data_IF_522453744283
#
_entry.id   IF_522453744283
#
_cell.length_a   1.000
_cell.length_b   1.000
_cell.length_c   1.000
_cell.angle_alpha   90.00
_cell.angle_beta   90.00
_cell.angle_gamma   90.00
#
_symmetry.space_group_name_H-M   'P 1'
#
loop_
_entity.id
_entity.type
_entity.pdbx_description
1 polymer ?
#
# COMPACT_ATOMS: atom_id res chain seq x y z
N UNK A 1 -13.03 -11.41 -9.31
CA UNK A 1 -12.50 -10.33 -10.06
C UNK A 1 -10.97 -10.97 -10.32
N UNK A 2 -10.15 -10.87 -11.64
CA UNK A 2 -8.98 -11.30 -11.67
C UNK A 2 -8.34 -9.97 -11.93
N UNK A 3 -6.95 -9.36 -11.29
CA UNK A 3 -6.25 -8.50 -11.88
C UNK A 3 -5.81 -8.80 -13.32
N UNK A 4 -6.49 -8.05 -14.23
CA UNK A 4 -5.75 -7.92 -15.56
C UNK A 4 -4.19 -7.52 -15.61
N UNK A 5 -3.53 -8.09 -16.56
CA UNK A 5 -1.69 -8.04 -16.52
C UNK A 5 -1.33 -6.59 -17.15
N UNK A 6 -2.10 -5.55 -17.60
CA UNK A 6 -1.65 -4.13 -17.88
C UNK A 6 -1.41 -3.47 -16.80
N UNK A 7 -2.62 -3.03 -15.76
CA UNK A 7 -2.25 -2.78 -14.58
C UNK A 7 -1.09 -2.70 -13.85
N UNK A 8 -1.16 -3.86 -13.39
CA UNK A 8 0.28 -4.36 -12.58
C UNK A 8 1.73 -3.71 -13.51
N UNK A 9 1.58 -3.91 -14.42
CA UNK A 9 2.78 -3.99 -15.53
C UNK A 9 3.55 -2.57 -15.46
N UNK A 10 2.22 -1.58 -15.48
CA UNK A 10 2.26 -0.02 -15.83
C UNK A 10 2.88 0.69 -14.25
N UNK A 11 2.14 -0.02 -13.21
CA UNK A 11 2.21 0.37 -11.50
C UNK A 11 3.65 0.07 -11.31
N UNK A 12 4.56 -1.22 -11.63
CA UNK A 12 5.46 -1.56 -10.95
C UNK A 12 6.64 -0.94 -11.92
N UNK A 13 6.60 -0.67 -13.18
CA UNK A 13 7.22 0.19 -14.27
C UNK A 13 7.68 1.43 -13.01
N UNK A 14 6.49 2.57 -13.25
CA UNK A 14 6.45 3.72 -12.05
C UNK A 14 7.10 3.60 -11.29
N UNK A 15 6.61 2.70 -10.33
CA UNK A 15 7.04 2.52 -8.60
C UNK A 15 8.91 2.21 -8.84
N UNK A 16 9.46 1.29 -9.35
CA UNK A 16 10.55 1.19 -9.88
C UNK A 16 11.34 2.39 -10.11
N UNK A 17 10.86 3.11 -11.16
CA UNK A 17 11.67 4.76 -11.61
C UNK A 17 11.54 5.57 -10.78
N UNK A 18 10.48 5.61 -9.61
CA UNK A 18 10.45 6.70 -8.56
C UNK A 18 11.31 6.10 -7.90
N UNK A 19 11.59 5.21 -7.08
CA UNK A 19 12.55 4.56 -5.73
C UNK A 19 13.77 4.70 -6.72
N UNK A 20 14.08 4.29 -7.81
CA UNK A 20 15.25 4.42 -8.67
C UNK A 20 15.78 5.72 -8.51
N UNK A 21 15.01 7.09 -8.46
CA UNK A 21 15.51 8.33 -8.56
C UNK A 21 15.45 8.73 -6.98
N UNK A 22 15.24 8.22 -6.08
CA UNK A 22 14.73 8.76 -4.72
C UNK A 22 15.09 8.35 -3.49
N UNK A 23 16.39 7.18 -3.88
CA UNK A 23 16.82 6.60 -2.37
C UNK A 23 17.90 7.39 -2.16
N UNK A 24 17.43 8.55 -0.96
CA UNK A 24 17.63 9.39 -0.39
C UNK A 24 17.81 9.49 0.94
N UNK A 25 16.77 8.84 1.57
CA UNK A 25 16.37 8.21 2.95
C UNK A 25 15.68 7.38 2.76
N UNK A 26 15.91 6.05 3.98
CA UNK A 26 14.94 5.12 4.43
C UNK A 26 13.80 6.09 5.38
N UNK A 27 12.67 6.56 4.79
CA UNK A 27 11.64 6.88 5.79
C UNK A 27 10.88 5.61 6.12
N UNK A 28 11.13 4.72 5.91
CA UNK A 28 10.86 3.22 6.64
C UNK A 28 10.61 3.02 7.82
N UNK A 29 9.68 3.06 8.15
CA UNK A 29 9.68 2.16 9.81
C UNK A 29 10.81 2.43 10.78
N UNK A 30 10.50 3.18 11.28
CA UNK A 30 12.00 3.71 12.48
C UNK A 30 11.80 3.03 13.56
N UNK A 31 12.68 1.83 13.68
CA UNK A 31 12.97 0.55 14.25
C UNK A 31 13.96 1.39 15.43
N UNK A 32 13.69 1.49 16.55
CA UNK A 32 14.62 2.25 17.58
C UNK A 32 14.61 1.31 19.04
N UNK A 33 15.40 1.80 19.51
CA UNK A 33 16.26 0.97 20.38
C UNK A 33 14.49 0.19 20.99
N UNK A 34 14.01 1.20 21.78
CA UNK A 34 12.44 0.91 22.58
C UNK A 34 11.96 -0.42 21.41
N UNK A 35 11.70 -0.46 20.56
CA UNK A 35 11.16 -1.39 19.27
C UNK A 35 12.02 -2.88 19.81
N UNK A 36 13.51 -2.49 19.25
CA UNK A 36 14.00 -3.71 19.27
C UNK A 36 14.02 -4.93 20.46
N UNK A 37 13.97 -4.01 21.73
CA UNK A 37 14.05 -4.14 22.92
C UNK A 37 12.80 -5.84 23.49
N UNK A 38 11.52 -4.73 22.54
CA UNK A 38 10.22 -5.34 22.75
C UNK A 38 10.00 -6.39 22.31
N UNK A 39 10.89 -7.27 20.96
CA UNK A 39 10.84 -7.84 20.23
C UNK A 39 10.31 -9.28 20.59
N UNK A 40 9.49 -10.21 20.34
CA UNK A 40 8.82 -11.13 21.35
C UNK A 40 9.84 -12.77 20.44
N UNK A 41 11.12 -12.48 19.33
CA UNK A 41 11.79 -13.25 18.78
C UNK A 41 13.43 -12.49 18.76
N UNK A 42 14.31 -13.87 18.42
CA UNK A 42 15.51 -13.47 18.37
C UNK A 42 15.84 -12.49 17.07
N UNK A 43 16.53 -11.09 16.98
CA UNK A 43 16.36 -10.73 15.74
C UNK A 43 17.96 -9.52 15.95
N UNK A 44 18.94 -9.75 14.86
CA UNK A 44 20.11 -9.31 14.98
C UNK A 44 20.29 -7.59 14.43
N UNK A 45 19.41 -6.89 15.62
CA UNK A 45 19.03 -5.37 14.79
C UNK A 45 20.37 -4.48 14.37
N UNK A 46 21.66 -5.11 15.59
CA UNK A 46 22.99 -4.69 15.18
C UNK A 46 24.05 -5.26 14.25
N UNK A 47 23.77 -6.05 12.91
CA UNK A 47 24.04 -6.27 12.28
C UNK A 47 23.91 -5.50 10.65
N UNK A 48 22.92 -4.29 11.18
CA UNK A 48 22.26 -3.49 9.99
C UNK A 48 23.29 -2.01 10.41
N UNK A 49 23.57 -1.45 9.35
CA UNK A 49 23.78 -0.18 9.50
C UNK A 49 22.66 0.75 9.36
N UNK A 50 22.30 1.68 10.44
CA UNK A 50 20.84 2.56 10.65
C UNK A 50 21.45 3.75 9.10
N UNK A 51 22.05 4.02 9.10
CA UNK A 51 22.69 5.33 8.31
C UNK A 51 22.76 4.87 6.93
N UNK A 52 22.58 3.70 6.82
CA UNK A 52 22.88 2.77 5.51
C UNK A 52 21.00 2.53 4.76
N UNK A 53 20.65 3.02 3.67
CA UNK A 53 19.45 2.52 3.17
C UNK A 53 19.21 1.05 2.75
N UNK A 54 20.23 0.62 2.15
CA UNK A 54 20.17 -1.03 1.53
C UNK A 54 20.35 -1.40 2.96
N UNK A 55 21.22 -1.59 3.88
CA UNK A 55 20.67 -1.96 4.58
C UNK A 55 19.66 -2.29 5.56
N UNK A 56 18.82 -0.75 5.93
CA UNK A 56 17.88 -1.06 6.43
C UNK A 56 16.54 -1.28 5.53
N UNK A 57 16.80 -1.62 4.20
CA UNK A 57 16.00 -2.26 3.51
C UNK A 57 16.06 -3.20 3.40
N UNK A 58 17.09 -3.66 3.61
CA UNK A 58 17.63 -5.67 3.68
C UNK A 58 16.61 -5.88 5.39
N UNK A 59 17.07 -5.19 6.27
CA UNK A 59 16.30 -5.11 7.67
C UNK A 59 14.97 -5.70 7.75
N UNK A 60 14.20 -4.24 6.62
CA UNK A 60 12.71 -4.29 6.92
C UNK A 60 12.37 -5.62 6.38
N UNK A 61 12.71 -6.04 5.11
CA UNK A 61 12.57 -7.58 4.15
C UNK A 61 13.13 -8.74 5.52
N UNK A 62 13.77 -8.81 6.02
CA UNK A 62 14.47 -10.17 6.81
C UNK A 62 13.48 -10.10 7.91
N UNK A 63 13.13 -9.30 8.53
CA UNK A 63 12.35 -8.66 9.76
C UNK A 63 10.89 -9.52 9.43
N UNK A 64 10.09 -9.44 8.24
CA UNK A 64 9.37 -10.02 7.68
C UNK A 64 9.49 -11.42 7.85
N UNK A 65 10.53 -11.97 7.34
CA UNK A 65 10.74 -13.63 7.62
C UNK A 65 11.06 -13.62 9.05
N UNK A 66 11.55 -12.81 9.92
CA UNK A 66 11.82 -13.58 11.45
C UNK A 66 10.53 -13.40 11.91
N UNK A 67 9.53 -12.52 11.50
CA UNK A 67 8.11 -12.38 12.10
C UNK A 67 7.44 -13.35 11.82
N UNK A 68 7.02 -14.29 10.29
CA UNK A 68 6.73 -15.06 9.84
C UNK A 68 7.22 -16.55 10.15
N UNK A 69 8.72 -16.51 10.76
CA UNK A 69 9.52 -17.59 11.46
C UNK A 69 8.83 -18.06 13.10
N UNK A 70 8.74 -17.04 13.12
CA UNK A 70 8.11 -16.59 14.65
C UNK A 70 6.87 -17.01 14.82
N UNK A 71 5.76 -16.68 13.97
CA UNK A 71 4.55 -17.02 14.03
C UNK A 71 4.67 -18.43 13.62
N UNK A 72 4.83 -19.18 12.90
CA UNK A 72 4.95 -20.51 12.32
C UNK A 72 5.66 -21.43 13.59
N UNK A 73 6.36 -20.79 13.99
CA UNK A 73 7.18 -21.45 15.60
C UNK A 73 6.30 -21.60 16.55
N UNK A 74 5.48 -20.88 16.86
CA UNK A 74 3.75 -20.50 18.04
C UNK A 74 2.87 -21.32 17.33
N UNK A 75 2.64 -21.91 16.16
CA UNK A 75 1.83 -22.31 15.92
C UNK A 75 1.03 -23.88 17.04
N UNK A 76 0.13 -24.09 17.43
CA UNK A 76 -0.74 -24.33 18.36
C UNK A 76 -0.48 -23.75 20.18
N UNK A 77 0.16 -22.92 20.38
CA UNK A 77 0.47 -22.22 21.46
C UNK A 77 -0.53 -20.62 21.66
N UNK A 78 -1.65 -20.62 21.47
CA UNK A 78 -2.23 -19.64 21.62
C UNK A 78 -2.13 -18.03 22.10
N UNK A 79 -1.61 -18.97 23.92
CA UNK A 79 -1.21 -17.57 24.58
C UNK A 79 0.26 -16.90 23.90
N UNK A 80 1.34 -17.69 22.90
CA UNK A 80 2.44 -16.91 22.56
C UNK A 80 1.54 -16.50 21.02
N UNK A 81 1.10 -16.95 20.97
CA UNK A 81 0.66 -16.11 19.35
C UNK A 81 -0.67 -15.23 19.81
N UNK A 82 -0.99 -14.66 20.97
CA UNK A 82 -1.80 -13.81 21.02
C UNK A 82 -1.05 -12.53 21.54
N UNK A 83 -0.07 -13.01 22.16
CA UNK A 83 1.30 -11.99 22.60
C UNK A 83 2.01 -11.64 21.05
N UNK A 84 2.51 -12.03 20.72
CA UNK A 84 3.40 -11.55 19.07
C UNK A 84 2.13 -10.90 18.25
N UNK A 85 0.94 -11.06 17.90
CA UNK A 85 -0.05 -10.53 17.29
C UNK A 85 -0.52 -9.48 17.90
N UNK A 86 -0.55 -9.17 19.29
CA UNK A 86 -0.25 -7.77 20.03
C UNK A 86 0.52 -6.63 19.72
N UNK A 87 1.93 -7.58 20.13
CA UNK A 87 3.39 -6.93 19.25
C UNK A 87 2.88 -6.06 18.22
N UNK A 88 2.72 -7.32 17.30
CA UNK A 88 2.99 -6.61 15.79
C UNK A 88 1.61 -5.56 15.59
N UNK A 89 1.00 -5.20 16.16
CA UNK A 89 -0.31 -4.28 16.05
C UNK A 89 -0.13 -2.91 16.43
N UNK A 90 0.48 -3.49 18.05
CA UNK A 90 0.83 -2.05 18.91
C UNK A 90 2.18 -1.77 19.21
N UNK A 91 3.33 -2.49 19.19
CA UNK A 91 4.47 -1.92 19.11
C UNK A 91 5.11 -1.80 17.70
N UNK A 92 5.02 -2.72 16.97
CA UNK A 92 5.29 -2.61 15.41
C UNK A 92 4.98 -1.49 14.48
N UNK A 93 3.33 -2.27 14.65
CA UNK A 93 2.30 -0.98 13.91
C UNK A 93 2.13 0.13 14.38
N UNK A 94 2.19 0.72 15.26
CA UNK A 94 2.36 1.48 16.20
C UNK A 94 1.00 2.14 17.07
N UNK A 95 -0.05 0.99 17.04
CA UNK A 95 -1.29 1.43 17.31
C UNK A 95 -1.79 0.83 18.97
N UNK A 96 -1.89 1.84 19.95
CA UNK A 96 -2.00 2.06 20.60
C UNK A 96 -3.63 1.89 21.72
N UNK A 97 -4.65 2.33 20.70
CA UNK A 97 -6.05 2.56 20.43
C UNK A 97 -6.89 1.65 19.92
N UNK A 98 -7.41 0.24 20.44
CA UNK A 98 -8.43 -0.61 19.54
C UNK A 98 -9.09 -1.07 20.43
N UNK A 99 -10.31 -0.96 20.42
CA UNK A 99 -11.05 -1.29 21.44
C UNK A 99 -10.45 -2.88 21.45
N UNK A 100 -10.59 -3.63 22.64
CA UNK A 100 -10.15 -5.02 23.10
C UNK A 100 -11.49 -6.04 22.32
N UNK A 101 -12.31 -5.77 22.11
CA UNK A 101 -13.34 -6.68 21.06
C UNK A 101 -12.55 -6.85 19.70
N UNK A 102 -11.94 -5.33 18.97
CA UNK A 102 -11.21 -5.49 17.77
C UNK A 102 -10.12 -6.51 17.69
N UNK A 103 -9.08 -6.37 19.12
CA UNK A 103 -8.08 -6.96 18.90
C UNK A 103 -8.32 -8.53 19.24
N UNK A 104 -9.05 -8.63 20.05
CA UNK A 104 -9.41 -10.92 19.97
C UNK A 104 -10.17 -11.05 18.64
N UNK A 105 -11.05 -10.36 18.09
CA UNK A 105 -11.21 -10.39 16.71
C UNK A 105 -10.06 -10.76 15.75
N UNK A 106 -8.81 -9.89 15.52
CA UNK A 106 -8.10 -10.03 14.76
C UNK A 106 -6.73 -11.30 15.29
N UNK A 107 -6.94 -11.42 16.16
CA UNK A 107 -6.10 -12.44 16.48
C UNK A 107 -6.39 -13.59 16.64
N UNK A 108 -8.32 -13.97 16.77
CA UNK A 108 -8.77 -15.07 16.27
C UNK A 108 -8.88 -15.40 14.96
N UNK A 109 -9.27 -14.20 13.62
CA UNK A 109 -9.43 -14.43 12.53
C UNK A 109 -7.68 -14.64 11.88
N UNK A 110 -6.42 -14.56 12.62
CA UNK A 110 -5.20 -14.31 12.15
C UNK A 110 -5.23 -15.64 12.88
N UNK A 111 -5.62 -16.17 13.57
CA UNK A 111 -5.45 -17.97 13.63
C UNK A 111 -5.96 -18.90 12.93
N UNK A 112 -7.19 -19.05 12.58
CA UNK A 112 -8.07 -19.25 12.19
C UNK A 112 -8.92 -19.33 10.62
N UNK A 113 -8.17 -18.54 10.40
CA UNK A 113 -8.49 -18.08 8.88
C UNK A 113 -7.27 -17.94 7.93
N UNK A 114 -6.90 -17.93 6.63
CA UNK A 114 -6.27 -17.17 6.16
C UNK A 114 -6.94 -16.32 4.31
N UNK A 115 -7.72 -15.30 5.16
CA UNK A 115 -8.43 -14.24 4.41
C UNK A 115 -8.48 -13.00 5.00
N UNK A 116 -8.80 -11.49 4.70
CA UNK A 116 -9.56 -10.36 5.12
C UNK A 116 -10.03 -10.27 4.00
N UNK A 117 -11.36 -9.56 5.17
CA UNK A 117 -12.57 -8.61 4.47
C UNK A 117 -11.95 -7.31 4.06
N UNK A 118 -11.82 -6.91 3.29
CA UNK A 118 -11.88 -5.53 3.06
C UNK A 118 -11.99 -4.22 3.84
N UNK A 119 -12.75 -4.44 4.57
CA UNK A 119 -13.79 -3.44 5.17
C UNK A 119 -12.98 -2.69 6.21
N UNK A 120 -12.93 -3.58 7.53
CA UNK A 120 -12.79 -2.60 9.13
C UNK A 120 -11.72 -3.11 9.39
N UNK A 121 -10.36 -1.61 9.34
CA UNK A 121 -9.60 -2.13 10.27
C UNK A 121 -8.20 -3.06 9.38
N UNK A 122 -8.73 -2.81 7.80
CA UNK A 122 -7.34 -3.11 7.26
C UNK A 122 -6.14 -3.23 7.08
N UNK A 123 -5.93 -1.51 7.80
CA UNK A 123 -4.25 -1.51 8.10
C UNK A 123 -3.92 -1.97 9.31
N UNK A 124 -4.65 -1.87 10.37
CA UNK A 124 -4.15 -3.02 10.97
C UNK A 124 -3.91 -4.70 11.31
N UNK A 125 -4.99 -5.12 10.31
CA UNK A 125 -5.11 -6.59 10.10
C UNK A 125 -3.71 -6.76 9.09
N UNK A 126 -4.31 -6.01 8.37
CA UNK A 126 -3.22 -6.47 6.94
C UNK A 126 -1.72 -6.52 7.70
N UNK A 127 -0.95 -5.81 8.21
CA UNK A 127 -0.10 -5.77 9.37
C UNK A 127 -0.03 -7.22 9.75
N UNK A 128 -0.91 -7.77 10.66
CA UNK A 128 -0.64 -8.97 11.01
C UNK A 128 -0.56 -10.04 10.33
N UNK A 129 -1.37 -10.29 9.09
CA UNK A 129 -1.70 -11.09 8.01
C UNK A 129 -0.34 -10.96 7.55
N UNK A 130 0.67 -9.87 7.36
CA UNK A 130 2.18 -9.53 6.44
C UNK A 130 2.89 -10.45 6.83
N UNK A 131 3.08 -10.44 8.93
CA UNK A 131 3.47 -11.15 10.09
C UNK A 131 3.27 -12.50 9.74
N UNK A 132 2.31 -12.97 9.62
CA UNK A 132 1.84 -14.38 9.33
C UNK A 132 2.29 -14.98 8.18
N UNK A 133 2.07 -13.84 7.65
CA UNK A 133 2.65 -14.76 6.01
C UNK A 133 3.19 -13.67 4.78
N UNK A 134 4.23 -13.52 4.91
CA UNK A 134 4.85 -12.38 4.32
C UNK A 134 4.93 -12.37 2.78
N UNK A 135 4.85 -13.82 2.09
CA UNK A 135 4.50 -13.88 0.80
C UNK A 135 3.14 -13.69 0.22
N UNK A 136 2.01 -13.93 1.02
CA UNK A 136 0.56 -13.87 0.62
C UNK A 136 0.55 -12.73 1.17
N UNK A 137 0.31 -11.91 2.19
CA UNK A 137 -0.58 -10.76 2.57
C UNK A 137 0.42 -9.50 2.26
N UNK A 138 -0.11 -8.37 2.25
CA UNK A 138 0.93 -6.78 1.83
C UNK A 138 0.11 -6.10 3.05
N UNK A 139 0.91 -5.30 3.48
CA UNK A 139 0.43 -3.78 4.32
C UNK A 139 -0.50 -3.41 3.08
N UNK A 140 -1.94 -3.15 3.77
CA UNK A 140 -2.43 -1.73 2.83
C UNK A 140 -2.60 -0.85 4.25
N UNK A 141 -1.63 0.23 3.89
CA UNK A 141 -1.78 1.06 5.04
C UNK A 141 -1.76 2.75 3.95
N UNK A 142 -1.99 3.89 4.91
CA UNK A 142 -2.83 5.06 4.27
C UNK A 142 -1.36 5.51 2.96
N UNK A 143 -0.29 5.11 3.45
CA UNK A 143 0.96 5.40 2.43
C UNK A 143 0.84 4.50 0.90
N UNK A 144 0.23 3.25 1.40
CA UNK A 144 0.36 2.73 0.38
C UNK A 144 -1.05 2.94 -0.26
N UNK A 145 -2.16 3.20 -0.12
CA UNK A 145 -3.13 3.74 -0.78
C UNK A 145 -3.21 4.79 -1.56
N UNK A 146 -2.67 5.55 -0.80
CA UNK A 146 -2.28 6.93 -1.57
C UNK A 146 -1.34 6.51 -2.83
N UNK A 147 0.20 5.84 -2.49
CA UNK A 147 0.99 5.36 -4.08
C UNK A 147 0.55 5.22 -4.99
N UNK A 148 -0.70 3.62 -4.50
CA UNK A 148 -1.36 3.34 -5.47
C UNK A 148 -2.26 4.32 -6.40
N UNK A 149 -3.12 4.76 -5.52
CA UNK A 149 -4.48 6.21 -6.19
C UNK A 149 -3.50 6.94 -7.17
N UNK A 150 -2.47 7.54 -6.81
CA UNK A 150 -1.51 8.55 -7.39
C UNK A 150 -0.95 8.12 -8.90
N UNK A 151 -0.67 6.92 -8.75
CA UNK A 151 0.24 6.63 -9.78
C UNK A 151 -0.55 5.92 -10.77
N UNK A 152 -1.97 5.30 -10.36
CA UNK A 152 -3.23 5.17 -11.16
C UNK A 152 -3.32 6.60 -12.21
N UNK A 153 -3.79 7.70 -11.30
CA UNK A 153 -3.59 8.90 -11.95
C UNK A 153 -2.99 9.27 -12.98
N UNK A 154 -1.40 9.29 -12.59
CA UNK A 154 -0.56 9.61 -13.38
C UNK A 154 -0.22 9.03 -15.04
N UNK A 155 -1.13 7.80 -14.73
CA UNK A 155 -0.84 6.39 -15.76
C UNK A 155 -1.97 6.98 -16.73
N UNK A 156 -3.07 6.09 -16.00
CA UNK A 156 -4.17 6.37 -16.61
C UNK A 156 -5.09 7.83 -16.70
N UNK A 157 -4.62 8.56 -16.39
CA UNK A 157 -5.22 9.98 -16.43
C UNK A 157 -6.33 10.22 -14.99
N UNK A 158 -6.52 8.69 -14.25
CA UNK A 158 -7.55 8.82 -13.47
C UNK A 158 -7.41 7.51 -12.64
N UNK A 159 -8.50 7.10 -11.81
CA UNK A 159 -8.51 5.71 -11.01
C UNK A 159 -9.14 4.58 -12.13
N UNK A 160 -8.83 3.91 -12.15
CA UNK A 160 -9.58 2.58 -12.40
C UNK A 160 -10.15 1.36 -10.95
N UNK A 161 -9.04 1.66 -9.95
CA UNK A 161 -9.75 1.00 -8.84
C UNK A 161 -9.12 2.27 -7.82
N UNK A 162 -10.25 2.51 -7.01
CA UNK A 162 -9.87 3.56 -5.76
C UNK A 162 -9.70 2.94 -4.81
N UNK A 163 -8.41 2.44 -3.96
CA UNK A 163 -8.11 2.18 -2.65
C UNK A 163 -8.27 3.56 -1.39
N UNK A 164 -9.36 2.93 -0.93
CA UNK A 164 -9.37 3.78 0.44
C UNK A 164 -8.56 4.07 1.30
N UNK A 165 -8.12 4.99 1.45
CA UNK A 165 -6.96 5.89 2.34
C UNK A 165 -7.50 6.32 3.87
N UNK A 166 -6.87 5.22 4.65
CA UNK A 166 -7.37 5.11 5.68
C UNK A 166 -7.08 6.05 6.57
N UNK A 167 -7.45 6.33 8.12
CA UNK A 167 -7.01 7.32 9.42
C UNK A 167 -5.78 7.41 9.15
N UNK A 168 -5.12 8.38 9.25
CA UNK A 168 -3.27 8.36 9.29
C UNK A 168 -3.26 9.29 10.02
N UNK A 169 -1.97 9.04 10.70
CA UNK A 169 -0.85 10.23 11.23
C UNK A 169 0.01 10.89 10.75
N UNK A 170 0.25 10.74 9.68
CA UNK A 170 0.82 11.51 8.69
C UNK A 170 -0.11 12.74 8.64
N UNK A 171 0.40 14.12 8.75
CA UNK A 171 -0.37 14.88 8.68
C UNK A 171 -0.38 15.29 7.09
N UNK A 172 0.51 15.41 6.52
CA UNK A 172 0.62 15.64 4.60
C UNK A 172 -0.28 14.50 3.69
N UNK A 173 -0.57 13.33 4.30
CA UNK A 173 -1.24 12.02 3.74
C UNK A 173 -2.61 12.57 4.38
N UNK A 174 -2.81 12.92 5.55
CA UNK A 174 -4.35 13.44 5.66
C UNK A 174 -4.83 14.71 5.39
N UNK A 175 -3.61 15.46 5.24
CA UNK A 175 -4.60 17.00 4.39
C UNK A 175 -4.76 16.50 2.81
N UNK A 176 -4.04 15.68 1.62
CA UNK A 176 -4.05 15.43 1.23
C UNK A 176 -5.30 14.18 0.46
N UNK A 177 -5.43 13.49 1.51
CA UNK A 177 -6.56 12.73 1.14
C UNK A 177 -8.05 13.26 1.61
N UNK A 178 -8.03 14.29 2.28
CA UNK A 178 -9.10 15.64 2.52
C UNK A 178 -9.55 16.10 1.27
N UNK A 179 -8.83 16.45 0.48
CA UNK A 179 -9.07 17.21 -0.69
C UNK A 179 -8.97 16.56 -1.61
N UNK A 180 -8.41 15.75 -1.74
CA UNK A 180 -9.02 14.35 -3.07
C UNK A 180 -9.86 13.47 -2.96
N UNK A 181 -10.53 12.99 -1.71
CA UNK A 181 -11.46 11.92 -1.51
C UNK A 181 -12.90 13.38 -1.96
N UNK A 182 -12.82 14.60 -0.94
CA UNK A 182 -14.09 15.46 -1.87
C UNK A 182 -14.05 15.56 -3.12
N UNK A 183 -13.07 16.35 -4.07
CA UNK A 183 -12.94 16.46 -5.37
C UNK A 183 -13.17 15.56 -6.58
N UNK A 184 -12.61 14.03 -5.77
CA UNK A 184 -12.60 12.53 -6.54
C UNK A 184 -14.51 12.11 -6.22
N UNK A 185 -15.02 12.42 -5.68
CA UNK A 185 -16.54 12.27 -5.22
C UNK A 185 -17.52 12.87 -6.25
N UNK A 186 -16.86 14.03 -6.44
CA UNK A 186 -17.29 15.25 -7.18
C UNK A 186 -17.49 14.99 -8.52
N UNK A 187 -15.90 14.72 -8.65
CA UNK A 187 -15.47 14.59 -10.23
C UNK A 187 -16.16 13.11 -11.27
N UNK A 188 -15.62 12.40 -10.92
CA UNK A 188 -15.64 10.95 -11.39
C UNK A 188 -17.29 10.12 -11.21
N UNK A 189 -18.11 10.11 -10.37
CA UNK A 189 -19.00 10.09 -9.88
C UNK A 189 -18.73 8.19 -9.42
N UNK A 190 -18.09 8.26 -8.02
CA UNK A 190 -17.54 7.32 -7.40
C UNK A 190 -18.46 6.08 -7.63
N UNK A 191 -17.87 4.79 -8.23
CA UNK A 191 -18.42 3.84 -8.08
C UNK A 191 -17.97 2.89 -7.20
N UNK A 192 -18.73 2.62 -5.97
CA UNK A 192 -17.90 1.82 -5.16
C UNK A 192 -17.27 0.28 -5.64
N UNK A 193 -16.15 -0.67 -5.33
CA UNK A 193 -15.09 -1.47 -5.88
C UNK A 193 -16.68 -2.42 -5.13
N UNK A 194 -17.01 -3.62 -6.00
CA UNK A 194 -17.74 -4.22 -6.05
C UNK A 194 -17.17 -5.83 -6.27
N UNK A 195 -16.48 -6.06 -4.66
CA UNK A 195 -15.76 -6.99 -4.17
C UNK A 195 -14.41 -7.21 -2.70
N UNK A 196 -14.07 -8.00 -2.99
CA UNK A 196 -12.25 -7.52 -1.82
C UNK A 196 -12.14 -6.85 -2.17
N UNK A 197 -11.71 -5.96 -1.73
CA UNK A 197 -10.16 -5.01 -2.23
C UNK A 197 -8.92 -5.45 -2.31
N UNK A 198 -9.02 -5.91 -0.64
CA UNK A 198 -8.08 -6.67 -0.21
C UNK A 198 -7.09 -7.63 -0.95
N UNK A 199 -8.14 -8.61 -1.25
CA UNK A 199 -7.60 -9.78 -2.06
C UNK A 199 -6.99 -9.39 -3.67
N UNK A 200 -8.04 -8.47 -4.44
CA UNK A 200 -7.47 -7.74 -4.98
C UNK A 200 -6.04 -6.78 -5.07
N UNK A 201 -5.86 -5.71 -3.88
CA UNK A 201 -4.21 -5.51 -3.62
C UNK A 201 -3.33 -6.59 -3.50
N UNK A 202 -3.70 -7.75 -2.66
CA UNK A 202 -2.56 -9.05 -2.92
C UNK A 202 -2.24 -9.56 -4.05
N UNK A 203 -3.23 -9.71 -4.85
CA UNK A 203 -3.01 -9.60 -6.49
C UNK A 203 -1.87 -8.85 -6.95
N UNK A 204 -2.84 -7.80 -6.82
CA UNK A 204 -1.97 -6.33 -7.75
C UNK A 204 -0.28 -6.57 -7.41
N UNK A 205 -0.06 -6.37 -6.13
CA UNK A 205 1.46 -6.71 -5.38
C UNK A 205 2.26 -7.67 -5.95
N UNK A 206 1.15 -9.06 -5.93
CA UNK A 206 1.73 -10.13 -6.77
C UNK A 206 2.24 -9.87 -7.87
N UNK A 207 1.56 -9.64 -8.58
CA UNK A 207 1.36 -9.27 -10.69
C UNK A 207 2.46 -7.99 -10.71
N UNK A 208 2.88 -7.43 -9.73
CA UNK A 208 3.97 -6.24 -9.91
C UNK A 208 5.20 -7.02 -9.76
N UNK A 209 5.17 -7.32 -8.45
CA UNK A 209 6.88 -7.70 -7.80
C UNK A 209 7.44 -9.20 -8.85
N UNK A 210 6.03 -9.94 -9.43
CA UNK A 210 7.17 -10.73 -10.81
C UNK A 210 7.17 -10.06 -11.96
N UNK A 211 6.60 -8.98 -12.44
CA UNK A 211 7.10 -7.80 -13.40
C UNK A 211 8.32 -7.71 -13.19
N UNK A 212 8.64 -7.57 -11.58
CA UNK A 212 9.86 -6.69 -11.06
C UNK A 212 11.33 -7.56 -11.21
N UNK A 213 10.58 -8.88 -10.83
CA UNK A 213 11.99 -10.18 -10.79
C UNK A 213 12.00 -9.79 -8.82
N UNK A 214 11.18 -9.91 -8.00
CA UNK A 214 11.35 -8.84 -6.65
C UNK A 214 10.36 -9.94 -5.61
N UNK A 215 10.98 -9.69 -4.47
CA UNK A 215 9.64 -10.26 -3.65
C UNK A 215 8.40 -9.23 -3.50
N UNK A 216 7.12 -9.44 -3.55
CA UNK A 216 5.83 -9.44 -2.96
C UNK A 216 6.37 -7.87 -1.66
N UNK A 217 6.85 -8.12 -0.72
CA UNK A 217 7.35 -7.47 0.02
C UNK A 217 7.97 -6.13 -0.15
N UNK A 218 8.94 -5.88 -1.07
CA UNK A 218 9.82 -5.47 -1.44
C UNK A 218 9.07 -3.72 -2.47
N UNK A 219 8.23 -4.99 -3.29
CA UNK A 219 7.05 -4.02 -4.11
C UNK A 219 6.09 -3.27 -2.91
N UNK A 220 6.03 -3.45 -1.55
CA UNK A 220 5.42 -2.84 -0.48
C UNK A 220 6.04 -2.08 -0.29
N UNK A 221 7.08 -2.30 0.15
CA UNK A 221 8.20 -1.28 0.67
C UNK A 221 8.48 -0.21 -0.50
N UNK A 222 8.45 -0.32 -1.45
CA UNK A 222 8.63 0.83 -2.66
C UNK A 222 7.21 1.44 -2.18
N UNK A 223 6.39 0.89 -2.68
CA UNK A 223 5.23 2.10 -2.44
C UNK A 223 5.02 2.88 -1.27
N UNK A 224 5.25 2.39 -0.04
CA UNK A 224 5.03 2.86 1.51
C UNK A 224 6.09 3.95 1.43
N UNK A 225 7.74 3.45 1.20
CA UNK A 225 8.77 4.67 0.90
C UNK A 225 8.26 5.93 0.38
N UNK A 226 7.75 5.77 -0.76
CA UNK A 226 7.64 6.85 -1.97
C UNK A 226 6.66 7.52 -2.01
N UNK A 227 5.67 7.20 -0.96
CA UNK A 227 3.98 8.04 -0.95
C UNK A 227 4.13 9.74 -0.70
N UNK A 228 5.17 9.46 0.29
CA UNK A 228 5.53 11.36 0.59
C UNK A 228 5.99 11.99 -0.41
N UNK A 229 7.00 11.49 -1.34
CA UNK A 229 7.54 12.01 -2.37
C UNK A 229 6.53 12.19 -3.53
N UNK A 230 5.55 10.91 -4.12
CA UNK A 230 4.61 10.85 -5.20
C UNK A 230 3.76 12.37 -4.70
N UNK A 231 3.47 12.85 -3.23
CA UNK A 231 2.55 13.43 -3.07
C UNK A 231 3.24 14.92 -3.16
N UNK A 232 4.30 15.17 -2.78
CA UNK A 232 5.14 16.25 -3.19
C UNK A 232 5.40 16.49 -4.42
N UNK A 233 5.47 15.42 -5.59
CA UNK A 233 5.29 15.57 -7.21
C UNK A 233 4.29 16.33 -7.51
N UNK A 234 3.29 15.93 -6.92
CA UNK A 234 1.48 16.46 -7.27
C UNK A 234 1.42 17.32 -7.27
N UNK A 235 2.24 18.03 -5.61
CA UNK A 235 1.81 19.47 -4.70
C UNK A 235 2.54 20.40 -5.68
N UNK A 236 3.97 20.01 -6.24
CA UNK A 236 4.59 20.93 -7.07
C UNK A 236 4.12 21.31 -8.60
N UNK A 237 3.83 20.08 -9.36
CA UNK A 237 2.71 19.95 -10.21
C UNK A 237 1.36 20.84 -9.82
N UNK A 238 1.14 20.70 -8.80
CA UNK A 238 -0.22 21.94 -8.35
C UNK A 238 -0.01 22.78 -8.69
N UNK A 239 0.89 23.16 -7.81
CA UNK A 239 1.75 24.41 -7.60
C UNK A 239 1.77 24.98 -8.85
N UNK A 240 2.14 24.63 -9.94
CA UNK A 240 2.45 25.05 -11.23
C UNK A 240 1.54 25.42 -12.26
N UNK A 241 0.48 25.35 -11.66
CA UNK A 241 -1.20 25.45 -12.08
C UNK A 241 -1.89 26.31 -11.15
N UNK A 242 -1.98 27.74 -11.67
CA UNK A 242 -1.99 28.83 -10.74
C UNK A 242 -3.19 29.04 -10.24
N UNK A 243 -4.07 28.38 -10.59
CA UNK A 243 -5.63 28.18 -9.65
C UNK A 243 -5.76 26.55 -9.98
N UNK A 244 -5.89 25.96 -8.57
CA UNK A 244 -6.28 24.39 -8.10
C UNK A 244 -7.11 23.87 -8.79
N UNK A 245 -8.01 24.76 -9.19
CA UNK A 245 -9.24 24.86 -10.26
C UNK A 245 -9.29 24.33 -11.65
N UNK A 246 -8.45 25.11 -11.72
CA UNK A 246 -7.69 24.97 -13.58
C UNK A 246 -7.12 23.55 -13.71
N UNK A 247 -6.15 23.41 -12.49
CA UNK A 247 -5.43 21.94 -12.57
C UNK A 247 -6.52 20.89 -12.43
N UNK A 248 -8.26 20.96 -11.76
CA UNK A 248 -8.49 19.59 -11.49
C UNK A 248 -9.49 19.50 -13.02
N UNK A 249 -9.62 21.02 -13.36
CA UNK A 249 -10.60 20.81 -14.83
C UNK A 249 -9.72 20.59 -16.02
N UNK A 250 -8.38 21.07 -16.23
CA UNK A 250 -7.29 20.22 -17.13
C UNK A 250 -7.62 19.05 -16.64
N UNK A 251 -7.21 18.22 -15.79
CA UNK A 251 -7.04 17.11 -15.57
C UNK A 251 -8.04 15.83 -15.97
N UNK A 252 -9.65 16.60 -15.27
CA UNK A 252 -10.32 15.75 -15.83
C UNK A 252 -10.85 16.01 -17.63
N UNK A 253 -10.33 17.50 -17.74
CA UNK A 253 -10.48 17.11 -19.42
C UNK A 253 -9.57 16.07 -20.24
N UNK A 254 -8.20 16.17 -19.98
CA UNK A 254 -7.12 15.07 -20.21
C UNK A 254 -7.59 13.46 -19.49
N UNK A 255 -8.68 13.48 -18.96
CA UNK A 255 -9.14 12.17 -18.64
C UNK A 255 -9.69 11.98 -19.51
N UNK A 256 -10.61 12.38 -19.82
CA UNK A 256 -11.85 11.95 -20.66
C UNK A 256 -11.40 12.46 -22.02
N UNK A 257 -10.44 12.98 -22.31
CA UNK A 257 -9.55 12.61 -23.81
C UNK A 257 -9.25 11.18 -23.83
N UNK A 258 -8.18 11.05 -22.83
CA UNK A 258 -7.32 9.55 -22.63
C UNK A 258 -8.54 8.52 -22.85
N UNK A 259 -9.26 8.97 -21.93
CA UNK A 259 -10.78 7.70 -21.80
C UNK A 259 -11.20 7.42 -23.15
N UNK A 260 -11.51 8.46 -23.82
CA UNK A 260 -12.33 8.40 -25.46
C UNK A 260 -11.25 7.61 -25.79
N UNK A 261 -10.10 8.61 -25.93
CA UNK A 261 -8.90 7.85 -27.10
C UNK A 261 -8.79 5.97 -27.05
N UNK A 262 -8.38 5.85 -25.55
CA UNK A 262 -8.44 4.20 -25.04
C UNK A 262 -9.47 3.41 -25.90
N UNK A 263 -10.81 3.53 -25.23
CA UNK A 263 -12.23 3.60 -26.10
C UNK A 263 -12.31 3.11 -27.10
N UNK A 264 -11.80 4.31 -28.04
CA UNK A 264 -12.03 4.19 -29.67
C UNK A 264 -10.54 3.05 -29.85
N UNK A 265 -9.33 3.44 -29.33
CA UNK A 265 -8.53 1.98 -29.61
C UNK A 265 -8.95 0.68 -29.42
N UNK A 266 -9.67 0.74 -28.37
CA UNK A 266 -10.71 -1.08 -27.96
C UNK A 266 -11.22 -0.79 -29.25
N UNK A 267 -12.02 -0.34 -29.55
CA UNK A 267 -13.15 -0.76 -30.37
C UNK A 267 -12.89 -1.07 -31.91
N UNK A 268 -11.81 0.00 -31.87
CA UNK A 268 -10.80 -0.54 -33.58
C UNK A 268 -10.36 -1.83 -33.03
N UNK A 269 -9.29 -1.98 -32.48
CA UNK A 269 -8.88 -3.62 -31.86
C UNK A 269 -10.01 -4.84 -31.75
N UNK A 270 -10.91 -4.39 -31.33
CA UNK A 270 -11.97 -5.61 -31.27
C UNK A 270 -12.66 -5.60 -32.63
N UNK A 271 -12.40 -4.59 -33.85
CA UNK A 271 -12.71 -4.96 -35.02
C UNK A 271 -14.22 -3.69 -35.14
N UNK A 272 -14.83 -3.16 -34.10
CA UNK A 272 -15.87 -2.02 -34.25
C UNK A 272 -15.55 -0.92 -35.16
N UNK A 273 -15.91 -0.52 -36.23
CA UNK A 273 -15.42 1.05 -37.17
C UNK A 273 -16.23 2.11 -36.42
N UNK A 274 -15.44 2.58 -36.03
CA UNK A 274 -16.35 3.72 -35.29
C UNK A 274 -16.09 5.29 -36.56
N UNK A 275 -17.23 4.86 -37.39
CA UNK A 275 -17.25 6.59 -38.09
C UNK A 275 -17.65 7.30 -37.44
#
# INVERSE_FOLDING_TARGET
MTVGTRLPVSLAKKIAKLHKRLHTTNRGWAINNGFANSTPFEFDYAAYDKASYGDMWRMNVELHDAMNEHWNHTEGDDAAQDAFGLWVIQSWGGIRKHKEETLKRYLYEAKNFNTIDGKDGVASYSKLMAAKNCEKFFILDARVAVALNVLQLEYFGGHRYFFDVLGTQNKQISAFNKIYKRKQYEAIGYVPFEGNMYSFFNELVLKMADYLGVRGIEVEMMLFDNATNIINDMDAIAESYVENEKYWAWRLADWKKRRNKRHTERLNSEGHNLV
#
